data_IF_672199731359
#
_entry.id   IF_672199731359
#
_cell.length_a   1.000
_cell.length_b   1.000
_cell.length_c   1.000
_cell.angle_alpha   90.00
_cell.angle_beta   90.00
_cell.angle_gamma   90.00
#
_symmetry.space_group_name_H-M   'P 1'
#
loop_
_entity.id
_entity.type
_entity.pdbx_description
1 polymer ?
#
# COMPACT_ATOMS: atom_id res chain seq x y z
N UNK A 1 -6.09 33.07 -3.94
CA UNK A 1 -5.05 32.47 -3.33
C UNK A 1 -4.55 31.62 -3.78
N UNK A 2 -2.97 31.80 -3.69
CA UNK A 2 -1.83 31.28 -4.74
C UNK A 2 -2.20 29.72 -4.66
N UNK A 3 -2.47 29.20 -5.67
CA UNK A 3 -2.08 28.25 -6.29
C UNK A 3 -0.46 27.37 -5.34
N UNK A 4 -0.55 27.18 -4.62
CA UNK A 4 0.79 26.37 -4.35
C UNK A 4 0.69 25.42 -5.50
N UNK A 5 2.12 25.50 -6.02
CA UNK A 5 2.62 24.70 -6.84
C UNK A 5 3.23 23.70 -5.84
N UNK A 6 2.43 22.14 -6.54
CA UNK A 6 2.89 21.36 -5.47
C UNK A 6 4.47 21.31 -5.54
N UNK A 7 5.20 20.63 -4.56
CA UNK A 7 6.59 20.14 -4.16
C UNK A 7 6.57 19.35 -5.57
N UNK A 8 7.57 19.09 -6.91
CA UNK A 8 8.27 18.28 -7.63
C UNK A 8 8.44 17.10 -6.52
N UNK A 9 7.59 16.21 -6.71
CA UNK A 9 7.61 14.54 -6.03
C UNK A 9 8.88 14.21 -6.28
N UNK A 10 9.77 13.58 -5.30
CA UNK A 10 10.96 12.96 -5.41
C UNK A 10 10.61 12.13 -6.53
N UNK A 11 11.42 11.05 -7.12
CA UNK A 11 11.30 10.09 -7.99
C UNK A 11 10.86 8.93 -7.83
N UNK A 12 11.36 8.62 -6.32
CA UNK A 12 11.11 7.35 -5.86
C UNK A 12 9.46 7.53 -5.05
N UNK A 13 9.56 8.52 -4.40
CA UNK A 13 7.98 8.78 -3.98
C UNK A 13 6.71 8.84 -4.78
N UNK A 14 7.02 10.06 -6.08
CA UNK A 14 6.25 9.54 -7.42
C UNK A 14 6.01 7.64 -7.51
N UNK A 15 6.87 7.02 -7.68
CA UNK A 15 6.51 5.62 -8.31
C UNK A 15 6.05 5.14 -6.77
N UNK A 16 6.46 5.00 -5.42
CA UNK A 16 5.51 4.60 -4.73
C UNK A 16 3.80 4.69 -4.78
N UNK A 17 3.67 6.12 -4.99
CA UNK A 17 2.39 6.40 -5.06
C UNK A 17 1.49 5.94 -6.61
N UNK A 18 2.68 6.02 -7.49
CA UNK A 18 2.21 5.08 -8.82
C UNK A 18 1.95 3.40 -8.61
N UNK A 19 2.41 2.85 -7.48
CA UNK A 19 1.68 1.44 -7.24
C UNK A 19 1.19 1.42 -6.18
N UNK A 20 1.02 2.15 -5.47
CA UNK A 20 0.26 2.60 -4.26
C UNK A 20 -1.42 2.37 -4.96
N UNK A 21 -1.17 3.62 -6.51
CA UNK A 21 -2.35 3.73 -6.82
C UNK A 21 -2.87 2.55 -7.63
N UNK A 22 -1.88 1.29 -8.24
CA UNK A 22 -2.62 0.39 -9.09
C UNK A 22 -3.16 -0.78 -7.69
N UNK A 23 -2.43 -0.52 -6.56
CA UNK A 23 -2.88 -1.45 -5.51
C UNK A 23 -4.35 -1.18 -5.02
N UNK A 24 -4.57 0.30 -4.90
CA UNK A 24 -5.87 1.18 -4.74
C UNK A 24 -7.10 0.62 -5.90
N UNK A 25 -6.81 0.70 -7.20
CA UNK A 25 -7.36 -0.07 -8.02
C UNK A 25 -7.69 -1.64 -7.70
N UNK A 26 -7.08 -2.47 -7.78
CA UNK A 26 -7.18 -3.51 -7.45
C UNK A 26 -8.18 -4.08 -6.52
N UNK A 27 -7.81 -3.68 -4.77
CA UNK A 27 -8.62 -3.62 -3.65
C UNK A 27 -9.81 -3.20 -3.62
N UNK A 28 -10.27 -2.11 -4.33
CA UNK A 28 -11.20 -1.69 -4.88
C UNK A 28 -11.88 -2.78 -5.41
N UNK A 29 -11.75 -3.28 -6.76
CA UNK A 29 -12.43 -4.11 -7.23
C UNK A 29 -12.82 -5.22 -6.94
N UNK A 30 -12.20 -5.54 -5.97
CA UNK A 30 -12.58 -6.57 -5.05
C UNK A 30 -13.50 -6.61 -4.19
N UNK A 31 -13.76 -5.43 -3.56
CA UNK A 31 -14.99 -5.11 -2.60
C UNK A 31 -14.26 -5.20 -1.59
N UNK A 32 -12.98 -4.98 -1.72
CA UNK A 32 -12.06 -5.18 0.32
C UNK A 32 -12.53 -4.04 0.85
N UNK A 33 -13.05 -4.53 1.82
CA UNK A 33 -13.80 -3.50 2.92
C UNK A 33 -14.97 -3.28 2.62
N UNK A 34 -15.75 -3.31 2.02
CA UNK A 34 -17.20 -2.88 1.62
C UNK A 34 -17.93 -4.05 1.82
N UNK A 35 -17.78 -5.47 1.35
CA UNK A 35 -18.40 -6.85 1.34
C UNK A 35 -17.71 -7.65 2.66
N UNK A 36 -18.64 -8.41 3.07
CA UNK A 36 -18.45 -9.62 3.91
C UNK A 36 -18.14 -10.45 2.58
N UNK A 37 -16.23 -10.39 2.54
CA UNK A 37 -15.57 -11.17 2.07
C UNK A 37 -15.16 -12.58 2.61
N UNK A 38 -16.35 -13.53 2.46
CA UNK A 38 -16.18 -15.14 3.06
C UNK A 38 -17.03 -14.46 4.05
N UNK A 39 -17.15 -15.89 4.99
CA UNK A 39 -18.37 -16.05 5.61
C UNK A 39 -18.06 -14.93 7.25
N UNK A 40 -16.52 -14.35 6.97
CA UNK A 40 -16.81 -13.38 8.64
C UNK A 40 -15.57 -12.60 8.46
N UNK A 41 -15.40 -11.78 7.60
CA UNK A 41 -14.42 -10.84 7.58
C UNK A 41 -14.27 -9.81 6.59
N UNK A 42 -14.32 -8.49 7.08
CA UNK A 42 -14.20 -7.24 6.31
C UNK A 42 -12.81 -6.66 6.02
N UNK A 43 -11.99 -7.69 5.42
CA UNK A 43 -10.78 -7.76 4.63
C UNK A 43 -9.37 -6.94 5.49
N UNK A 44 -9.66 -6.73 6.61
CA UNK A 44 -8.87 -6.20 7.26
C UNK A 44 -8.45 -6.96 8.96
N UNK A 45 -7.37 -7.60 9.10
CA UNK A 45 -7.40 -8.20 10.00
C UNK A 45 -6.50 -7.48 10.79
N UNK A 46 -6.57 -6.96 12.35
CA UNK A 46 -5.96 -6.19 13.32
C UNK A 46 -4.47 -7.37 13.87
N UNK A 47 -4.48 -8.81 13.12
CA UNK A 47 -3.67 -9.49 13.89
C UNK A 47 -1.83 -10.03 12.90
N UNK A 48 -2.46 -8.83 11.59
CA UNK A 48 -0.44 -8.80 11.59
C UNK A 48 -0.25 -7.15 11.13
N UNK A 49 0.10 -6.48 12.78
CA UNK A 49 0.92 -4.84 12.62
C UNK A 49 2.38 -5.19 12.39
N UNK A 50 2.42 -5.36 11.31
CA UNK A 50 3.84 -4.74 10.73
C UNK A 50 3.54 -3.14 11.39
N UNK A 51 4.70 -2.85 12.14
CA UNK A 51 4.86 -1.21 12.29
C UNK A 51 5.49 -0.58 11.15
N UNK A 52 4.68 0.41 10.94
CA UNK A 52 4.75 1.16 9.82
C UNK A 52 6.37 1.81 9.98
N UNK A 53 7.75 1.88 9.55
CA UNK A 53 8.76 1.89 10.13
C UNK A 53 8.84 3.68 9.69
N UNK A 54 8.66 4.33 10.64
CA UNK A 54 8.47 5.68 10.58
C UNK A 54 10.21 6.32 10.55
N UNK A 55 11.02 5.70 10.83
CA UNK A 55 12.52 5.93 10.51
C UNK A 55 12.66 5.87 9.74
N UNK A 56 12.14 5.32 8.61
CA UNK A 56 13.20 4.82 7.01
C UNK A 56 12.37 6.20 6.24
N UNK A 57 13.54 6.50 5.41
CA UNK A 57 13.85 8.04 4.68
C UNK A 57 12.62 7.83 3.21
N UNK A 58 12.27 9.12 3.29
CA UNK A 58 10.88 9.37 2.48
C UNK A 58 9.46 8.68 3.54
N UNK A 59 9.48 8.34 4.33
CA UNK A 59 8.07 8.31 5.36
C UNK A 59 7.31 9.13 5.70
N UNK A 60 8.22 10.45 6.23
CA UNK A 60 7.86 11.60 6.21
C UNK A 60 6.95 12.35 5.13
N UNK A 61 7.56 12.22 3.86
CA UNK A 61 7.28 13.30 2.82
C UNK A 61 6.02 12.61 2.08
N UNK A 62 5.82 10.76 2.21
CA UNK A 62 5.32 10.13 2.01
C UNK A 62 3.74 10.35 2.95
N UNK A 63 3.78 10.42 4.20
CA UNK A 63 2.92 10.90 5.11
C UNK A 63 2.44 12.16 4.61
N UNK A 64 3.00 13.38 4.78
CA UNK A 64 2.86 14.48 3.84
C UNK A 64 1.97 14.27 2.46
N UNK A 65 2.13 13.94 1.41
CA UNK A 65 1.32 13.59 0.21
C UNK A 65 0.47 12.90 0.52
N UNK A 66 0.48 12.19 1.30
CA UNK A 66 -1.17 10.80 1.87
C UNK A 66 -1.83 12.14 2.62
N UNK A 67 -1.58 13.06 3.30
CA UNK A 67 -2.57 14.24 3.60
C UNK A 67 -2.98 15.11 2.93
N UNK A 68 -2.11 15.33 2.12
CA UNK A 68 -2.50 15.83 0.69
C UNK A 68 -3.56 15.64 -0.29
N UNK A 69 -3.12 14.39 -0.68
CA UNK A 69 -3.78 13.73 -1.59
C UNK A 69 -5.49 13.14 -0.59
N UNK A 70 -5.28 12.91 0.50
CA UNK A 70 -6.42 12.26 1.00
C UNK A 70 -7.07 13.08 2.27
N UNK A 71 -6.59 13.94 2.51
CA UNK A 71 -6.65 14.53 4.13
C UNK A 71 -6.83 13.80 5.29
N UNK A 72 -7.08 14.55 6.42
CA UNK A 72 -6.55 14.05 8.02
C UNK A 72 -8.18 13.11 8.24
N UNK A 73 -7.84 11.72 8.60
CA UNK A 73 -8.09 10.94 8.98
C UNK A 73 -8.97 11.24 10.47
N UNK A 74 -9.69 10.70 10.74
CA UNK A 74 -10.60 10.67 12.40
C UNK A 74 -9.69 10.03 13.10
N UNK A 75 -9.24 10.51 13.92
CA UNK A 75 -7.89 9.65 14.64
C UNK A 75 -8.80 9.12 16.00
N UNK A 76 -9.71 9.55 16.21
CA UNK A 76 -10.88 8.51 17.28
C UNK A 76 -11.09 7.98 17.30
N UNK A 77 -11.19 6.75 15.86
CA UNK A 77 -11.23 5.55 15.25
C UNK A 77 -10.59 4.38 15.71
N UNK A 78 -10.71 3.32 15.83
CA UNK A 78 -9.55 2.20 15.97
C UNK A 78 -8.94 2.01 14.34
N UNK A 79 -9.64 2.22 13.07
CA UNK A 79 -9.11 2.68 12.34
C UNK A 79 -9.66 4.18 11.59
N UNK A 80 -8.62 5.16 11.88
CA UNK A 80 -8.84 6.77 11.59
C UNK A 80 -9.59 7.27 10.25
N UNK A 81 -9.70 5.73 8.91
CA UNK A 81 -10.26 6.09 7.79
C UNK A 81 -11.78 5.18 7.52
N UNK A 82 -12.23 4.70 8.96
CA UNK A 82 -13.04 3.62 8.55
C UNK A 82 -14.47 4.50 8.82
N UNK A 83 -15.71 4.10 7.47
CA UNK A 83 -17.17 4.67 8.12
C UNK A 83 -18.09 3.79 7.73
N UNK A 84 -19.30 4.18 8.16
CA UNK A 84 -20.14 3.57 8.37
C UNK A 84 -20.76 2.53 6.91
N UNK A 85 -20.16 3.27 6.06
CA UNK A 85 -20.24 1.91 4.83
C UNK A 85 -18.66 1.48 4.61
N UNK A 86 -18.47 1.24 5.16
CA UNK A 86 -16.66 0.56 5.21
C UNK A 86 -15.96 1.50 5.21
N UNK A 87 -14.32 0.82 4.44
CA UNK A 87 -13.67 1.78 4.64
C UNK A 87 -13.73 2.92 3.61
N UNK A 88 -12.71 4.27 3.90
CA UNK A 88 -13.36 5.37 3.14
C UNK A 88 -12.43 4.94 1.95
N UNK A 89 -12.63 4.20 0.92
CA UNK A 89 -11.48 4.19 -0.14
C UNK A 89 -11.94 4.67 -1.06
N UNK A 90 -11.69 6.04 -0.66
CA UNK A 90 -10.68 6.87 -1.88
C UNK A 90 -9.52 6.97 -1.27
N UNK A 91 -9.35 6.93 0.11
CA UNK A 91 -7.94 6.94 1.07
C UNK A 91 -7.77 5.98 1.84
N UNK A 92 -6.35 5.78 2.05
CA UNK A 92 -5.66 4.81 2.50
C UNK A 92 -5.40 3.25 2.44
N UNK A 93 -4.49 3.47 1.50
CA UNK A 93 -3.50 1.97 1.65
C UNK A 93 -2.07 2.56 2.06
N UNK A 94 -1.99 2.69 3.54
CA UNK A 94 -0.82 2.66 3.60
C UNK A 94 0.10 1.34 3.69
N UNK A 95 1.24 0.85 3.58
CA UNK A 95 1.79 -0.67 3.40
C UNK A 95 1.34 -1.22 4.65
N UNK A 96 0.69 -1.00 5.21
CA UNK A 96 -0.22 -1.33 6.48
C UNK A 96 -1.35 -2.55 5.85
N UNK A 97 -2.31 -1.59 5.29
CA UNK A 97 -3.53 -1.62 4.46
C UNK A 97 -3.45 -3.17 3.54
N UNK A 98 -2.20 -3.18 3.14
CA UNK A 98 -1.54 -3.77 1.99
C UNK A 98 -1.41 -5.22 2.93
N UNK A 99 -0.43 -4.90 3.62
CA UNK A 99 0.04 -6.16 5.22
C UNK A 99 -0.77 -6.43 5.63
N UNK A 100 -1.99 -6.14 5.93
CA UNK A 100 -3.37 -5.92 6.64
C UNK A 100 -4.51 -7.11 6.50
N UNK A 101 -3.78 -7.66 4.98
CA UNK A 101 -4.93 -8.92 4.45
C UNK A 101 -5.15 -10.05 5.41
N UNK A 102 -6.72 -10.38 5.75
CA UNK A 102 -6.77 -11.36 6.58
C UNK A 102 -6.54 -12.84 5.80
N UNK A 103 -5.77 -14.06 6.60
CA UNK A 103 -5.76 -14.99 5.81
C UNK A 103 -6.66 -15.95 4.99
N UNK A 104 -8.31 -15.20 5.34
CA UNK A 104 -9.51 -15.42 4.72
C UNK A 104 -9.64 -14.91 3.64
N UNK A 105 -9.03 -13.56 3.57
CA UNK A 105 -8.80 -13.07 2.23
C UNK A 105 -7.78 -13.22 1.42
N UNK A 106 -6.76 -13.18 2.18
CA UNK A 106 -5.79 -14.18 0.76
C UNK A 106 -6.03 -15.66 0.29
N UNK A 107 -6.92 -16.39 0.61
CA UNK A 107 -7.42 -17.49 0.48
C UNK A 107 -8.56 -17.06 -0.74
N UNK A 108 -9.36 -16.34 -0.53
CA UNK A 108 -10.01 -15.75 -1.24
C UNK A 108 -9.76 -15.67 -2.57
N UNK A 109 -8.68 -14.66 -2.48
CA UNK A 109 -8.03 -14.52 -3.77
C UNK A 109 -7.20 -15.59 -4.30
N UNK A 110 -6.58 -16.42 -3.58
CA UNK A 110 -6.13 -17.59 -4.18
C UNK A 110 -7.02 -18.56 -4.97
N UNK A 111 -8.04 -18.85 -4.06
CA UNK A 111 -9.67 -19.21 -5.29
C UNK A 111 -9.74 -18.85 -6.28
N UNK A 112 -9.44 -17.18 -6.54
CA UNK A 112 -9.77 -17.26 -7.51
C UNK A 112 -8.24 -16.77 -8.54
N UNK A 113 -7.15 -17.85 -7.83
CA UNK A 113 -6.17 -17.55 -8.90
C UNK A 113 -4.78 -16.57 -8.84
N UNK A 114 -5.23 -15.51 -7.95
CA UNK A 114 -4.73 -14.86 -6.98
C UNK A 114 -3.65 -14.89 -6.35
N UNK A 115 -2.39 -15.23 -6.61
CA UNK A 115 -1.45 -15.22 -5.06
C UNK A 115 -1.06 -13.69 -4.41
N UNK A 116 -1.46 -13.61 -3.72
CA UNK A 116 -1.16 -12.21 -3.55
C UNK A 116 -0.13 -12.89 -1.77
N UNK A 117 0.96 -12.34 -2.06
CA UNK A 117 1.56 -11.96 -0.85
C UNK A 117 1.95 -10.48 -0.44
N UNK A 118 1.59 -10.42 0.47
CA UNK A 118 1.58 -8.80 1.48
C UNK A 118 2.79 -8.90 1.87
N UNK A 119 3.67 -9.78 2.11
CA UNK A 119 4.87 -9.00 2.85
C UNK A 119 6.23 -8.68 1.62
N UNK A 120 6.01 -9.51 0.47
CA UNK A 120 6.52 -8.89 -0.65
C UNK A 120 6.47 -8.01 -1.32
N UNK A 121 4.39 -7.71 -1.35
CA UNK A 121 4.34 -6.51 -1.71
C UNK A 121 4.40 -4.95 -0.95
N UNK A 122 4.74 -5.27 0.57
CA UNK A 122 5.20 -3.97 0.70
C UNK A 122 6.71 -4.03 1.30
N UNK A 123 7.10 -5.15 0.51
CA UNK A 123 9.01 -4.76 1.00
C UNK A 123 9.41 -4.20 -0.65
N UNK A 124 8.55 -4.08 -1.63
CA UNK A 124 8.85 -4.50 -3.19
C UNK A 124 8.44 -2.53 -3.03
N UNK A 125 7.40 -1.83 -2.49
CA UNK A 125 7.06 -0.69 -1.95
C UNK A 125 7.87 0.30 -1.16
N UNK A 126 8.55 -0.14 -0.08
CA UNK A 126 9.58 0.19 0.77
C UNK A 126 10.97 0.64 -0.11
N UNK A 127 11.19 -0.41 -0.52
CA UNK A 127 12.45 -0.88 -1.93
C UNK A 127 12.04 0.60 -2.44
N UNK A 128 11.28 0.91 -3.45
CA UNK A 128 10.88 1.85 -4.05
C UNK A 128 11.14 3.42 -3.71
N UNK A 129 10.31 3.45 -2.14
CA UNK A 129 10.36 5.01 -1.37
C UNK A 129 12.02 4.87 -1.62
N UNK A 130 12.61 3.82 -0.77
CA UNK A 130 13.83 4.45 -0.49
C UNK A 130 14.80 4.33 -1.14
N UNK A 131 15.21 3.56 -2.62
CA UNK A 131 15.97 2.99 -3.65
C UNK A 131 16.86 2.23 -3.10
N UNK A 132 16.17 1.37 -2.27
CA UNK A 132 16.87 0.45 -1.45
C UNK A 132 16.87 -1.19 -1.44
N UNK A 133 17.32 -2.14 -1.23
CA UNK A 133 16.73 -3.61 -1.06
C UNK A 133 16.82 -3.95 0.50
N UNK A 134 15.66 -4.56 0.70
CA UNK A 134 15.33 -4.66 2.29
C UNK A 134 15.24 -6.13 2.80
N UNK A 135 15.77 -6.46 3.76
CA UNK A 135 15.57 -7.96 4.21
C UNK A 135 14.58 -7.65 5.08
N UNK A 136 13.55 -8.44 5.37
CA UNK A 136 11.85 -7.84 6.19
C UNK A 136 12.14 -8.86 7.79
N UNK A 137 13.29 -10.14 7.15
CA UNK A 137 13.01 -10.76 8.63
C UNK A 137 14.04 -10.20 9.42
N UNK A 138 15.03 -9.63 9.35
CA UNK A 138 16.24 -8.69 9.51
C UNK A 138 15.76 -7.14 10.03
N UNK A 139 14.66 -6.61 9.83
CA UNK A 139 14.28 -5.44 9.23
C UNK A 139 15.22 -5.17 8.73
N UNK A 140 16.09 -4.89 8.14
CA UNK A 140 17.52 -4.27 7.24
C UNK A 140 17.54 -3.91 6.25
N UNK A 141 18.43 -3.13 6.02
CA UNK A 141 18.63 -2.56 4.38
C UNK A 141 19.99 -3.76 4.08
N UNK A 142 19.69 -4.29 3.34
CA UNK A 142 20.57 -4.96 2.61
C UNK A 142 21.69 -3.56 1.86
N UNK A 143 21.16 -3.51 0.82
CA UNK A 143 22.16 -2.77 -0.23
C UNK A 143 21.42 -1.22 -0.91
N UNK A 144 21.43 -0.41 -0.90
CA UNK A 144 21.41 1.08 -1.82
C UNK A 144 21.19 0.54 -3.29
N UNK A 145 20.08 0.61 -3.37
CA UNK A 145 19.59 -0.05 -5.12
C UNK A 145 18.55 1.53 -5.92
N UNK A 146 18.71 1.60 -6.60
CA UNK A 146 18.16 2.65 -7.65
C UNK A 146 17.73 1.78 -9.00
N UNK A 147 16.48 1.76 -8.51
CA UNK A 147 15.40 0.97 -10.31
C UNK A 147 15.61 2.62 -11.58
N UNK A 148 15.48 1.94 -12.23
CA UNK A 148 15.48 2.45 -13.44
C UNK A 148 14.31 2.81 -14.56
N UNK A 149 13.89 3.30 -15.10
CA UNK A 149 12.47 3.65 -15.66
C UNK A 149 12.09 2.20 -16.17
N UNK A 150 12.84 1.17 -17.12
CA UNK A 150 12.46 0.12 -17.50
C UNK A 150 11.97 -1.10 -17.00
N UNK A 151 13.21 -1.06 -15.55
CA UNK A 151 12.50 -1.94 -14.24
C UNK A 151 11.65 -1.27 -13.71
N UNK A 152 11.06 -0.03 -13.87
CA UNK A 152 10.17 0.27 -13.18
C UNK A 152 9.14 0.08 -13.78
N UNK A 153 9.12 0.35 -14.78
CA UNK A 153 7.88 -0.20 -16.08
C UNK A 153 7.13 -1.89 -15.91
N UNK A 154 8.90 -2.49 -16.13
CA UNK A 154 8.54 -4.27 -15.57
C UNK A 154 7.91 -4.15 -14.93
N UNK A 155 8.35 -3.47 -13.32
CA UNK A 155 7.86 -3.93 -12.06
C UNK A 155 6.16 -3.38 -12.30
N UNK A 156 5.73 -2.47 -12.82
CA UNK A 156 4.13 -2.45 -13.37
C UNK A 156 3.63 -3.16 -13.66
N UNK A 157 4.07 -3.86 -15.05
CA UNK A 157 3.72 -4.97 -15.53
C UNK A 157 3.23 -5.93 -14.85
N UNK A 158 4.09 -6.55 -14.16
CA UNK A 158 3.93 -7.71 -13.38
C UNK A 158 3.13 -7.89 -12.26
N UNK A 159 3.23 -6.47 -11.54
CA UNK A 159 2.06 -6.28 -10.78
C UNK A 159 0.40 -6.46 -11.50
N UNK A 160 0.51 -5.47 -12.36
CA UNK A 160 -1.18 -6.18 -13.10
C UNK A 160 -1.29 -7.44 -14.01
N UNK A 161 -0.13 -8.15 -13.89
CA UNK A 161 -0.58 -9.49 -14.55
C UNK A 161 -0.58 -10.33 -13.00
N UNK A 162 -0.05 -10.27 -11.98
CA UNK A 162 -0.59 -10.89 -10.51
C UNK A 162 -1.69 -10.96 -10.77
N UNK A 163 -1.90 -9.38 -10.59
CA UNK A 163 -3.50 -9.11 -9.63
C UNK A 163 -4.70 -9.06 -11.00
N UNK A 164 -4.43 -9.48 -12.23
CA UNK A 164 -5.69 -9.53 -13.46
C UNK A 164 -5.80 -8.05 -13.70
N UNK A 165 -5.19 -7.32 -13.76
CA UNK A 165 -5.63 -5.54 -13.58
C UNK A 165 -5.40 -5.22 -14.86
#
# INVERSE_FOLDING_TARGET
MPERIPPALSKPLARYLELELLLHIFFESTGYCKENYGRTCNGCCNENIVEYPKIIAGCSELDEERIRIYGVGDLTKSCPYSSEKGCILKTHKTPKCIAYICPQFTRALREQGIDYDWLETHTLLISILNEAKFDWWSGSKIESYRINDEEFSEIKRQIRESLKI
#
